data_IF_107482433729
#
_entry.id   IF_107482433729
#
_cell.length_a   1.000
_cell.length_b   1.000
_cell.length_c   1.000
_cell.angle_alpha   90.00
_cell.angle_beta   90.00
_cell.angle_gamma   90.00
#
_symmetry.space_group_name_H-M   'P 1'
#
loop_
_entity.id
_entity.type
_entity.pdbx_description
1 polymer ?
#
# COMPACT_ATOMS: atom_id res chain seq x y z
N UNK A 1 -3.15 -17.64 11.38
CA UNK A 1 -4.29 -16.57 11.94
C UNK A 1 -3.73 -15.51 11.62
N UNK A 2 -3.84 -14.77 10.77
CA UNK A 2 -2.96 -13.69 10.47
C UNK A 2 -3.50 -12.49 11.64
N UNK A 3 -2.51 -11.17 12.41
CA UNK A 3 -2.58 -10.63 13.23
C UNK A 3 -3.66 -9.53 12.82
N UNK A 4 -4.60 -9.30 13.93
CA UNK A 4 -6.17 -8.91 13.57
C UNK A 4 -5.81 -7.24 14.48
N UNK A 5 -4.65 -7.10 14.77
CA UNK A 5 -4.19 -5.81 15.62
C UNK A 5 -3.67 -4.57 14.34
N UNK A 6 -4.35 -3.86 13.82
CA UNK A 6 -3.72 -2.68 12.53
C UNK A 6 -2.65 -2.38 13.22
N UNK A 7 -2.01 -1.73 12.68
CA UNK A 7 -0.80 -1.19 12.42
C UNK A 7 -0.81 0.32 12.79
N UNK A 8 0.15 0.75 13.78
CA UNK A 8 -0.87 2.52 14.60
C UNK A 8 0.89 3.02 13.41
N UNK A 9 -0.22 4.69 13.33
CA UNK A 9 0.69 5.04 12.11
C UNK A 9 1.40 5.88 13.15
N UNK A 10 1.27 5.95 14.03
CA UNK A 10 2.15 7.59 14.92
C UNK A 10 3.04 6.93 16.10
N UNK A 11 3.84 7.74 16.45
CA UNK A 11 4.42 7.71 17.90
C UNK A 11 3.90 7.40 19.13
N UNK A 12 5.12 7.06 20.12
CA UNK A 12 4.28 6.91 21.43
C UNK A 12 3.84 8.30 22.02
N UNK A 13 4.73 9.29 21.60
CA UNK A 13 4.40 10.95 21.89
C UNK A 13 3.10 11.37 21.53
N UNK A 14 2.74 10.60 20.25
CA UNK A 14 1.76 11.35 19.46
C UNK A 14 0.34 10.34 19.85
N UNK A 15 0.46 9.53 20.07
CA UNK A 15 -0.55 8.12 20.68
C UNK A 15 -0.77 8.86 22.14
N UNK A 16 -0.09 8.98 22.93
CA UNK A 16 -0.54 10.06 24.42
C UNK A 16 -1.58 11.07 24.23
N UNK A 17 -0.69 12.03 23.36
CA UNK A 17 -1.73 13.06 23.01
C UNK A 17 -2.88 12.73 22.30
N UNK A 18 -3.50 12.04 21.72
CA UNK A 18 -3.81 11.75 21.23
C UNK A 18 -5.05 10.51 22.20
N UNK A 19 -5.03 10.37 23.41
CA UNK A 19 -5.28 9.12 24.31
C UNK A 19 -5.45 7.71 23.70
N UNK A 20 -4.86 7.66 23.15
CA UNK A 20 -4.70 6.14 21.82
C UNK A 20 -3.37 5.41 22.51
N UNK A 21 -2.77 5.89 23.41
CA UNK A 21 -1.75 4.99 24.04
C UNK A 21 -1.49 3.17 23.88
N UNK A 22 -2.87 2.74 23.90
CA UNK A 22 -2.93 1.33 24.38
C UNK A 22 -3.38 0.68 23.02
N UNK A 23 -3.45 1.52 22.02
CA UNK A 23 -3.85 1.26 20.31
C UNK A 23 -2.52 0.93 20.05
N UNK A 24 -1.45 2.08 20.37
CA UNK A 24 -0.21 2.03 20.28
C UNK A 24 0.64 1.28 20.64
N UNK A 25 0.46 0.59 22.19
CA UNK A 25 1.03 -0.70 22.88
C UNK A 25 0.90 -1.87 22.11
N UNK A 26 -0.39 -1.83 21.92
CA UNK A 26 -0.98 -3.27 21.17
C UNK A 26 -0.30 -3.34 19.69
N UNK A 27 -0.16 -2.55 19.28
CA UNK A 27 0.57 -2.65 17.73
C UNK A 27 2.02 -2.48 18.10
N UNK A 28 2.31 -2.13 18.80
CA UNK A 28 4.04 -2.56 19.04
C UNK A 28 4.35 -3.60 19.60
N UNK A 29 3.17 -4.12 20.58
CA UNK A 29 3.97 -5.52 20.72
C UNK A 29 3.97 -6.42 19.54
N UNK A 30 3.20 -6.50 18.44
CA UNK A 30 2.78 -7.01 17.18
C UNK A 30 4.43 -6.73 16.10
N UNK A 31 4.37 -5.55 16.15
CA UNK A 31 5.84 -4.91 15.43
C UNK A 31 6.87 -6.11 16.21
N UNK A 32 6.93 -5.80 17.33
CA UNK A 32 8.16 -7.17 18.20
C UNK A 32 8.29 -8.40 17.98
N UNK A 33 6.83 -8.68 17.89
CA UNK A 33 6.32 -10.14 17.53
C UNK A 33 6.69 -10.14 15.88
N UNK A 34 6.23 -9.95 15.41
CA UNK A 34 6.88 -10.20 13.63
C UNK A 34 8.57 -10.04 13.58
N UNK A 35 9.09 -9.07 14.20
CA UNK A 35 10.18 -8.79 14.10
C UNK A 35 11.09 -10.27 14.83
N UNK A 36 10.99 -10.97 15.73
CA UNK A 36 11.24 -11.78 16.57
C UNK A 36 10.70 -13.26 15.08
N UNK A 37 9.48 -12.87 14.64
CA UNK A 37 9.08 -14.45 13.63
C UNK A 37 9.69 -14.15 12.42
N UNK A 38 10.30 -12.66 11.72
CA UNK A 38 11.37 -13.12 10.45
C UNK A 38 12.92 -13.57 11.42
N UNK A 39 13.18 -13.37 12.38
CA UNK A 39 14.25 -13.99 13.25
C UNK A 39 13.86 -15.65 12.71
N UNK A 40 13.23 -15.93 13.56
CA UNK A 40 12.85 -17.42 13.78
C UNK A 40 12.74 -18.08 12.54
N UNK A 41 12.08 -17.55 11.63
CA UNK A 41 11.93 -18.09 10.17
C UNK A 41 13.44 -17.82 9.37
N UNK A 42 14.33 -17.42 9.19
CA UNK A 42 15.33 -17.11 9.12
C UNK A 42 16.26 -17.88 9.22
N UNK A 43 16.50 -18.48 10.95
CA UNK A 43 16.84 -18.95 11.41
C UNK A 43 16.62 -20.56 10.81
N UNK A 44 15.30 -20.82 10.81
CA UNK A 44 15.13 -22.43 10.40
C UNK A 44 14.59 -22.07 8.84
N UNK A 45 14.67 -21.80 8.37
CA UNK A 45 14.84 -21.86 6.72
C UNK A 45 16.35 -21.04 6.03
N UNK A 46 16.88 -20.62 6.70
CA UNK A 46 18.67 -20.54 5.56
C UNK A 46 19.23 -21.44 5.99
N UNK A 47 19.69 -22.17 4.89
CA UNK A 47 20.71 -23.53 4.24
C UNK A 47 21.99 -23.07 4.91
N UNK A 48 22.40 -21.91 5.08
CA UNK A 48 23.92 -21.26 4.93
C UNK A 48 24.46 -20.35 3.51
N UNK A 49 23.69 -20.69 2.89
CA UNK A 49 23.16 -20.13 1.27
C UNK A 49 22.22 -19.02 1.30
N UNK A 50 21.17 -20.03 1.45
CA UNK A 50 19.69 -19.15 0.77
C UNK A 50 18.78 -19.44 1.54
N UNK A 51 18.15 -18.46 1.65
CA UNK A 51 16.47 -18.92 2.77
C UNK A 51 15.57 -20.05 1.47
N UNK A 52 15.01 -20.38 2.33
CA UNK A 52 13.71 -21.31 1.15
C UNK A 52 12.48 -20.39 0.85
N UNK A 53 12.17 -21.09 -0.50
CA UNK A 53 10.71 -20.59 -0.96
C UNK A 53 9.98 -20.68 -0.26
N UNK A 54 9.32 -19.62 -0.10
CA UNK A 54 7.57 -19.31 0.57
C UNK A 54 7.96 -18.93 2.13
N UNK A 55 9.27 -18.82 2.16
CA UNK A 55 9.56 -18.23 4.08
C UNK A 55 8.95 -16.92 4.10
N UNK A 56 9.22 -15.88 3.19
CA UNK A 56 8.73 -14.86 3.08
C UNK A 56 6.73 -14.66 3.47
N UNK A 57 6.46 -15.40 2.79
CA UNK A 57 5.02 -15.65 2.58
C UNK A 57 4.62 -16.05 3.85
N UNK A 58 5.21 -16.66 4.68
CA UNK A 58 4.82 -17.36 6.02
C UNK A 58 4.61 -16.34 7.03
N UNK A 59 5.45 -15.31 6.90
CA UNK A 59 5.45 -14.17 7.35
C UNK A 59 4.45 -13.43 7.33
N UNK A 60 4.11 -13.04 6.18
CA UNK A 60 2.82 -11.76 5.35
C UNK A 60 1.66 -12.60 5.65
N UNK A 61 1.84 -13.80 5.76
CA UNK A 61 0.84 -14.72 6.52
C UNK A 61 0.10 -13.99 7.59
N UNK A 62 1.35 -14.57 8.74
CA UNK A 62 0.67 -13.93 10.28
C UNK A 62 0.71 -12.67 10.54
N UNK A 63 1.23 -11.81 9.71
CA UNK A 63 1.64 -10.02 10.29
C UNK A 63 1.00 -9.61 9.24
N UNK A 64 0.45 -9.62 8.21
CA UNK A 64 0.41 -8.82 6.34
C UNK A 64 1.03 -8.35 5.95
N UNK A 65 0.97 -7.53 5.03
CA UNK A 65 1.89 -6.92 3.94
C UNK A 65 2.75 -5.78 4.92
N UNK A 66 1.76 -4.56 5.42
CA UNK A 66 2.04 -3.26 5.78
C UNK A 66 2.82 -3.74 7.21
N UNK A 67 2.75 -4.67 8.08
CA UNK A 67 3.26 -4.72 9.34
C UNK A 67 4.82 -5.03 8.99
N UNK A 68 5.06 -5.89 7.76
CA UNK A 68 6.08 -6.81 7.29
C UNK A 68 7.01 -5.84 7.03
N UNK A 69 6.43 -5.15 6.16
CA UNK A 69 6.92 -3.95 5.55
C UNK A 69 7.59 -2.67 7.20
N UNK A 70 6.44 -2.33 7.49
CA UNK A 70 7.05 -1.21 8.39
C UNK A 70 8.12 -1.91 9.52
N UNK A 71 7.99 -3.38 9.68
CA UNK A 71 9.45 -4.12 10.54
C UNK A 71 10.56 -3.68 9.94
N UNK A 72 10.75 -4.34 8.36
CA UNK A 72 11.32 -4.57 7.58
C UNK A 72 12.64 -3.25 7.16
N UNK A 73 11.68 -2.28 6.73
CA UNK A 73 11.81 -0.84 6.83
C UNK A 73 12.78 0.26 7.75
N UNK A 74 12.12 -0.26 9.35
CA UNK A 74 12.45 0.49 10.05
C UNK A 74 13.77 -0.80 10.74
N UNK A 75 14.10 -1.95 10.50
CA UNK A 75 15.41 -2.54 10.73
C UNK A 75 16.48 -2.31 9.61
N UNK A 76 15.71 -1.38 8.77
CA UNK A 76 17.36 -1.17 7.68
C UNK A 76 17.38 0.23 8.22
N UNK A 77 16.36 0.82 8.60
CA UNK A 77 16.96 2.44 9.00
C UNK A 77 17.23 2.31 10.20
N UNK A 78 17.30 1.50 10.96
CA UNK A 78 18.43 1.40 12.22
C UNK A 78 19.18 1.15 12.15
N UNK A 79 20.23 0.16 11.00
CA UNK A 79 20.93 0.05 10.61
C UNK A 79 21.69 0.59 9.37
N UNK A 80 21.39 1.65 9.06
CA UNK A 80 21.79 2.72 7.89
C UNK A 80 23.28 2.49 7.18
N UNK A 81 23.79 2.37 8.93
CA UNK A 81 25.47 2.48 8.24
C UNK A 81 26.11 1.08 7.48
N UNK A 82 25.42 -0.16 7.82
CA UNK A 82 25.57 -1.10 7.32
C UNK A 82 25.38 -1.34 5.81
N UNK A 83 27.10 -1.16 5.57
CA UNK A 83 27.35 -1.32 3.89
C UNK A 83 26.38 -2.98 3.50
N UNK A 84 26.33 -4.01 4.26
CA UNK A 84 25.75 -5.05 3.50
C UNK A 84 24.15 -5.17 3.04
N UNK A 85 23.55 -4.13 3.46
CA UNK A 85 22.60 -3.81 2.92
C UNK A 85 22.62 -3.21 1.48
N UNK A 86 22.25 -3.79 0.28
CA UNK A 86 22.24 -3.16 -0.85
C UNK A 86 21.51 -1.69 -1.10
N UNK A 87 22.17 -0.62 -2.15
CA UNK A 87 21.70 0.24 -1.79
C UNK A 87 20.75 0.59 -2.33
N UNK A 88 19.85 -0.44 -3.04
CA UNK A 88 17.89 -0.26 -3.58
C UNK A 88 17.47 -0.44 -1.99
N UNK A 89 17.51 -1.42 -1.47
CA UNK A 89 17.12 -1.81 -0.32
C UNK A 89 17.00 -0.74 1.08
N UNK A 90 17.94 -0.02 0.96
CA UNK A 90 17.82 1.60 1.33
C UNK A 90 17.82 2.31 1.29
N UNK A 91 17.28 2.86 -0.33
CA UNK A 91 16.28 3.59 -0.85
C UNK A 91 15.16 3.25 -0.43
N UNK A 92 14.71 1.85 -0.95
CA UNK A 92 13.42 1.92 -0.43
C UNK A 92 12.91 1.70 1.15
N UNK A 93 13.91 1.59 2.10
CA UNK A 93 13.33 1.86 3.65
C UNK A 93 13.34 2.98 3.86
N UNK A 94 14.05 4.23 3.49
CA UNK A 94 13.94 4.96 3.28
C UNK A 94 13.09 6.06 2.69
N UNK A 95 12.08 5.40 1.63
CA UNK A 95 10.97 5.66 1.70
C UNK A 95 9.63 5.51 2.39
N UNK A 96 9.91 4.67 3.86
CA UNK A 96 8.59 4.27 4.26
C UNK A 96 8.78 5.17 5.34
N UNK A 97 7.39 5.91 6.21
CA UNK A 97 7.53 6.64 7.50
C UNK A 97 7.67 5.87 8.59
N UNK A 98 8.48 5.88 9.47
CA UNK A 98 8.77 5.52 10.44
C UNK A 98 8.76 6.43 12.08
N UNK A 99 7.96 6.13 12.44
CA UNK A 99 7.69 7.14 13.44
C UNK A 99 9.18 7.18 14.66
N UNK A 100 9.82 8.21 14.80
CA UNK A 100 10.63 8.13 15.65
C UNK A 100 10.34 8.07 17.07
N UNK A 101 10.72 6.97 17.75
CA UNK A 101 10.50 6.56 19.02
C UNK A 101 11.83 5.62 19.35
N UNK A 102 12.92 5.92 19.44
CA UNK A 102 14.69 5.72 19.54
C UNK A 102 14.55 4.11 20.33
N UNK A 103 14.58 4.15 21.75
CA UNK A 103 14.41 3.11 22.12
C UNK A 103 13.66 2.07 21.38
N UNK A 104 12.36 2.46 21.17
CA UNK A 104 10.90 1.60 20.98
C UNK A 104 11.30 0.96 19.34
N UNK A 105 12.09 1.82 18.24
CA UNK A 105 12.66 0.84 17.53
C UNK A 105 13.40 0.19 17.09
N UNK A 106 14.15 0.14 17.75
CA UNK A 106 15.28 -0.63 18.01
C UNK A 106 14.34 -2.31 18.77
N UNK A 107 13.84 -2.27 19.38
CA UNK A 107 13.29 -3.11 19.85
C UNK A 107 12.66 -3.86 19.03
N UNK A 108 11.84 -3.28 17.72
CA UNK A 108 11.01 -4.30 16.89
C UNK A 108 12.20 -4.53 15.32
N UNK A 109 13.03 -4.07 15.19
CA UNK A 109 14.42 -4.44 14.34
C UNK A 109 14.62 -6.06 14.34
N UNK A 110 14.38 -6.73 13.39
CA UNK A 110 15.10 -8.23 13.41
C UNK A 110 16.56 -7.93 13.18
N UNK A 111 17.06 -9.15 14.15
CA UNK A 111 18.18 -9.08 14.63
C UNK A 111 19.55 -10.09 13.42
N UNK A 112 18.32 -10.78 13.18
CA UNK A 112 19.18 -12.02 11.70
C UNK A 112 20.59 -11.02 10.85
N UNK A 113 21.75 -12.01 10.64
CA UNK A 113 22.85 -11.07 10.34
C UNK A 113 22.38 -9.97 8.91
N UNK A 114 22.25 -9.10 8.85
CA UNK A 114 21.97 -7.77 7.74
C UNK A 114 22.10 -8.23 6.12
N UNK A 115 23.10 -8.90 5.92
CA UNK A 115 23.67 -9.79 4.46
C UNK A 115 21.94 -10.67 4.35
N UNK A 116 22.12 -11.66 5.37
CA UNK A 116 20.70 -12.29 5.07
C UNK A 116 19.07 -11.82 5.05
N UNK A 117 19.50 -10.73 5.82
CA UNK A 117 18.00 -9.42 6.07
C UNK A 117 17.72 -9.32 4.60
N UNK A 118 19.25 -8.43 3.88
CA UNK A 118 18.80 -7.83 2.26
C UNK A 118 18.29 -9.11 1.95
N UNK A 119 18.69 -10.45 1.27
CA UNK A 119 18.13 -11.22 0.72
C UNK A 119 16.57 -11.47 1.00
N UNK A 120 16.47 -11.00 2.36
CA UNK A 120 14.77 -11.55 3.29
C UNK A 120 13.68 -9.98 2.45
N UNK A 121 14.72 -9.16 2.85
CA UNK A 121 13.88 -7.35 2.33
C UNK A 121 13.77 -8.17 0.45
N UNK A 122 14.62 -8.31 -0.12
CA UNK A 122 14.54 -8.19 -1.96
C UNK A 122 13.57 -9.57 -1.90
N UNK A 123 13.20 -10.28 -1.23
CA UNK A 123 12.14 -11.61 -1.18
C UNK A 123 10.71 -10.55 -1.06
N UNK A 124 10.76 -10.11 -0.21
CA UNK A 124 9.69 -9.39 0.58
C UNK A 124 8.74 -8.21 -0.52
N UNK A 125 10.18 -7.26 -1.45
CA UNK A 125 9.74 -6.72 -1.92
C UNK A 125 9.53 -7.31 -3.34
N UNK A 126 9.92 -8.44 -3.58
CA UNK A 126 9.20 -9.13 -5.06
C UNK A 126 8.23 -9.36 -4.81
N UNK A 127 7.81 -10.26 -3.61
CA UNK A 127 6.37 -10.51 -3.45
C UNK A 127 5.44 -9.46 -3.43
N UNK A 128 5.87 -8.37 -3.30
CA UNK A 128 5.01 -6.83 -3.10
C UNK A 128 4.36 -6.97 -4.73
N UNK A 129 5.87 -6.70 -5.40
CA UNK A 129 5.59 -6.71 -7.22
C UNK A 129 4.81 -7.24 -7.51
N UNK A 130 5.07 -8.50 -7.21
CA UNK A 130 4.14 -9.62 -7.92
C UNK A 130 2.55 -9.59 -7.87
N UNK A 131 1.78 -8.75 -6.70
CA UNK A 131 0.59 -8.30 -6.81
C UNK A 131 0.66 -7.12 -7.63
N UNK A 132 1.68 -6.92 -8.88
CA UNK A 132 1.23 -5.55 -9.68
C UNK A 132 0.63 -4.33 -9.30
N UNK A 133 0.44 -4.53 -8.24
CA UNK A 133 -0.09 -2.67 -7.62
C UNK A 133 0.71 -2.19 -8.35
N UNK A 134 -0.62 -0.46 -8.44
CA UNK A 134 0.03 0.15 -9.40
C UNK A 134 1.12 1.37 -8.32
N UNK A 135 2.07 2.17 -8.86
CA UNK A 135 3.56 3.46 -7.86
C UNK A 135 2.99 4.67 -8.86
N UNK A 136 3.81 5.39 -7.94
CA UNK A 136 3.86 7.00 -8.71
C UNK A 136 4.42 7.14 -10.20
N UNK A 137 5.63 6.32 -10.65
CA UNK A 137 5.91 6.28 -11.84
C UNK A 137 5.03 5.59 -12.83
N UNK A 138 3.51 4.85 -12.50
CA UNK A 138 2.64 4.62 -14.01
C UNK A 138 1.88 5.87 -14.07
N UNK A 139 1.73 7.11 -13.00
CA UNK A 139 0.85 7.88 -12.83
C UNK A 139 1.26 9.44 -14.13
N UNK A 140 0.42 9.81 -14.03
CA UNK A 140 0.75 11.51 -14.97
C UNK A 140 1.86 12.62 -14.02
N UNK A 141 3.08 12.91 -14.45
CA UNK A 141 3.24 13.71 -13.86
C UNK A 141 2.26 14.89 -13.06
N UNK A 142 3.17 15.35 -12.26
CA UNK A 142 1.70 16.87 -11.57
C UNK A 142 0.18 16.38 -11.71
N UNK A 143 -0.12 15.45 -11.17
CA UNK A 143 -1.45 14.44 -11.12
C UNK A 143 -2.35 15.76 -10.42
N UNK A 144 -1.58 16.03 -9.35
CA UNK A 144 -2.25 17.17 -7.93
C UNK A 144 -2.70 18.29 -8.60
N UNK A 145 -2.43 18.49 -10.35
CA UNK A 145 -2.97 19.94 -10.92
C UNK A 145 -4.47 19.29 -12.29
N UNK A 146 -3.95 18.11 -11.97
CA UNK A 146 -5.16 17.51 -13.21
C UNK A 146 -6.79 17.89 -12.52
N UNK A 147 -7.40 17.65 -13.68
CA UNK A 147 -9.04 17.68 -13.36
C UNK A 147 -9.15 15.77 -13.18
N UNK A 148 -9.62 15.55 -12.89
CA UNK A 148 -9.61 13.87 -12.36
C UNK A 148 -11.01 13.65 -12.51
N UNK A 149 -12.33 14.39 -13.54
CA UNK A 149 -13.73 13.70 -13.75
C UNK A 149 -13.28 12.85 -15.02
N UNK A 150 -13.72 11.81 -15.24
CA UNK A 150 -13.63 10.56 -16.27
C UNK A 150 -11.73 10.28 -16.47
N UNK A 151 -11.13 10.37 -15.76
CA UNK A 151 -9.71 9.67 -15.60
C UNK A 151 -10.06 8.49 -14.35
N UNK A 152 -9.02 7.71 -14.99
CA UNK A 152 -8.82 6.56 -14.38
C UNK A 152 -7.69 7.27 -12.92
N UNK A 153 -7.89 6.95 -11.58
CA UNK A 153 -7.38 6.93 -10.71
C UNK A 153 -6.94 5.61 -10.15
N UNK A 154 -5.62 5.85 -9.53
CA UNK A 154 -4.78 4.80 -8.70
C UNK A 154 -4.60 5.76 -7.59
N UNK A 155 -5.85 4.42 -6.36
CA UNK A 155 -5.78 4.65 -5.64
C UNK A 155 -4.41 4.12 -4.30
N UNK A 156 -4.19 5.08 -2.95
CA UNK A 156 -3.09 4.65 -2.33
C UNK A 156 -2.87 3.36 -1.94
N UNK A 157 -1.97 2.20 -2.09
CA UNK A 157 -2.13 1.24 -1.40
C UNK A 157 -1.96 1.47 0.30
N UNK A 158 -1.74 2.40 0.78
CA UNK A 158 -2.13 2.79 2.63
C UNK A 158 -3.46 3.16 2.98
N UNK A 159 -4.42 2.95 1.69
CA UNK A 159 -6.11 3.88 1.78
C UNK A 159 -6.77 2.17 2.37
N UNK A 160 -5.95 1.39 0.55
CA UNK A 160 -7.05 -0.05 1.14
C UNK A 160 -6.65 -0.76 2.38
N UNK A 161 -7.36 -1.63 2.61
CA UNK A 161 -6.88 -2.72 3.59
C UNK A 161 -5.97 -3.92 2.90
N UNK A 162 -4.92 -4.28 3.45
CA UNK A 162 -4.16 -5.59 2.72
C UNK A 162 -5.04 -6.40 2.35
N UNK A 163 -6.11 -7.53 2.73
CA UNK A 163 -6.78 -8.26 1.85
C UNK A 163 -7.70 -7.75 0.43
N UNK A 164 -7.61 -6.17 0.23
CA UNK A 164 -7.85 -5.85 -1.25
C UNK A 164 -6.82 -5.68 -1.79
N UNK A 165 -5.60 -5.47 -1.67
CA UNK A 165 -4.18 -5.12 -2.70
C UNK A 165 -4.52 -6.07 -3.76
N UNK A 166 -4.69 -5.67 -4.57
CA UNK A 166 -4.68 -6.09 -6.08
C UNK A 166 -4.96 -4.73 -7.35
N UNK A 167 -4.32 -4.82 -8.06
CA UNK A 167 -4.60 -3.72 -9.37
C UNK A 167 -5.95 -3.95 -9.59
N UNK A 168 -6.82 -4.89 -9.60
CA UNK A 168 -8.29 -4.24 -9.70
C UNK A 168 -9.28 -3.49 -9.01
N UNK A 169 -8.99 -3.67 -7.49
CA UNK A 169 -9.05 -2.51 -6.53
C UNK A 169 -8.77 -1.40 -6.24
N UNK A 170 -7.54 -1.31 -7.03
CA UNK A 170 -6.75 -0.25 -7.03
C UNK A 170 -7.07 0.76 -7.89
N UNK A 171 -7.93 0.76 -9.05
CA UNK A 171 -8.14 1.44 -10.38
C UNK A 171 -9.86 1.89 -9.99
N UNK A 172 -9.93 3.03 -9.78
CA UNK A 172 -11.12 3.57 -10.11
C UNK A 172 -11.35 5.03 -11.11
N UNK A 173 -12.73 4.69 -11.74
CA UNK A 173 -12.77 5.67 -13.02
C UNK A 173 -13.41 6.93 -11.87
N UNK A 174 -13.02 8.13 -11.89
CA UNK A 174 -13.40 9.34 -11.77
C UNK A 174 -15.12 9.60 -11.60
N UNK A 175 -15.99 9.87 -11.53
CA UNK A 175 -17.40 9.94 -12.55
C UNK A 175 -17.49 11.43 -12.19
N UNK A 176 -18.05 12.21 -11.08
CA UNK A 176 -17.99 13.73 -10.28
C UNK A 176 -17.57 13.71 -9.11
N UNK A 177 -17.57 15.02 -8.79
CA UNK A 177 -17.65 15.39 -6.98
C UNK A 177 -16.70 16.62 -6.77
N UNK A 178 -16.91 17.32 -5.39
CA UNK A 178 -16.04 18.31 -6.09
C UNK A 178 -14.22 18.41 -5.70
N UNK A 179 -13.86 16.49 -5.50
CA UNK A 179 -12.44 16.50 -5.05
C UNK A 179 -11.92 16.19 -6.53
N UNK A 180 -13.02 16.07 -7.45
CA UNK A 180 -12.47 16.13 -9.08
C UNK A 180 -11.25 17.51 -9.23
N UNK A 181 -11.52 18.56 -8.77
CA UNK A 181 -10.81 19.69 -9.55
C UNK A 181 -9.69 19.95 -8.55
N UNK A 182 -8.43 20.23 -9.25
CA UNK A 182 -7.06 20.25 -8.76
C UNK A 182 -7.18 21.22 -7.51
N UNK A 183 -8.14 21.95 -7.36
CA UNK A 183 -7.94 23.66 -6.15
C UNK A 183 -9.18 22.81 -5.13
N UNK A 184 -9.42 21.73 -4.83
CA UNK A 184 -10.74 20.84 -3.96
C UNK A 184 -10.15 20.23 -3.01
N UNK A 185 -8.85 19.94 -2.81
CA UNK A 185 -7.87 18.58 -2.39
C UNK A 185 -8.65 18.30 -0.60
N UNK A 186 -9.01 17.10 -0.30
CA UNK A 186 -9.24 16.58 1.10
C UNK A 186 -10.84 16.53 0.92
N UNK A 187 -11.51 17.30 -0.62
CA UNK A 187 -13.05 16.45 -1.12
C UNK A 187 -13.02 15.76 -1.39
N UNK A 188 -14.24 15.16 -1.40
CA UNK A 188 -14.71 13.52 -2.08
C UNK A 188 -15.16 13.80 -3.39
N UNK A 189 -14.74 12.83 -3.88
CA UNK A 189 -14.64 12.45 -5.09
C UNK A 189 -15.53 10.87 -5.51
N UNK A 190 -16.62 10.57 -6.48
CA UNK A 190 -17.64 10.07 -6.54
C UNK A 190 -16.62 9.15 -7.60
N UNK A 191 -16.21 7.67 -7.65
CA UNK A 191 -15.34 7.24 -8.02
C UNK A 191 -16.04 5.45 -8.69
N UNK A 192 -16.16 4.98 -9.63
CA UNK A 192 -16.22 3.45 -9.24
C UNK A 192 -15.20 2.86 -9.68
N UNK A 193 -15.00 1.61 -9.08
CA UNK A 193 -14.02 0.80 -9.08
C UNK A 193 -14.44 -0.29 -10.07
N UNK A 194 -13.17 -0.35 -10.87
CA UNK A 194 -12.74 -1.09 -12.14
C UNK A 194 -12.78 -2.37 -12.27
N UNK A 195 -12.58 -2.56 -11.04
CA UNK A 195 -12.40 -4.28 -10.50
C UNK A 195 -13.64 -5.12 -10.55
N UNK A 196 -14.81 -4.66 -9.70
CA UNK A 196 -16.00 -4.90 -9.52
C UNK A 196 -17.52 -4.18 -9.67
N UNK A 197 -17.33 -2.74 -10.48
CA UNK A 197 -18.10 -1.72 -10.48
C UNK A 197 -18.52 -1.28 -9.26
N UNK A 198 -18.16 -1.47 -7.84
CA UNK A 198 -18.78 -0.81 -6.88
C UNK A 198 -18.54 0.61 -6.74
N UNK A 199 -19.26 1.57 -6.47
CA UNK A 199 -19.36 3.10 -6.51
C UNK A 199 -18.91 3.20 -4.84
N UNK A 200 -18.09 3.78 -4.85
CA UNK A 200 -17.30 4.75 -4.04
C UNK A 200 -17.21 6.33 -3.57
N UNK A 201 -17.15 6.37 -2.41
CA UNK A 201 -16.69 7.73 -2.23
C UNK A 201 -15.14 7.81 -1.50
N UNK A 202 -14.17 8.80 -2.40
CA UNK A 202 -12.89 8.95 -2.08
C UNK A 202 -12.26 10.10 -1.37
N UNK A 203 -11.54 10.30 -0.60
CA UNK A 203 -11.10 12.02 -0.77
C UNK A 203 -9.91 11.89 -2.07
N UNK A 204 -9.75 12.86 -2.31
CA UNK A 204 -8.80 13.53 -3.16
C UNK A 204 -7.37 12.42 -2.82
N UNK A 205 -6.79 13.11 -1.64
CA UNK A 205 -5.26 12.71 -1.01
C UNK A 205 -5.62 11.11 -1.11
N UNK A 206 -6.36 9.92 -1.05
CA UNK A 206 -6.09 8.96 -1.30
C UNK A 206 -5.56 8.38 -2.10
N UNK A 207 -5.46 9.55 -3.32
CA UNK A 207 -5.25 8.52 -4.54
C UNK A 207 -3.30 9.19 -4.93
N UNK A 208 -2.53 8.24 -5.67
CA UNK A 208 -1.59 8.57 -5.40
C UNK A 208 -0.81 9.63 -7.19
N UNK A 209 -2.07 9.53 -8.35
CA UNK A 209 -2.14 10.08 -9.19
C UNK A 209 -3.50 9.06 -10.33
N UNK A 210 -3.49 10.00 -11.22
CA UNK A 210 -4.01 9.56 -12.90
C UNK A 210 -3.09 8.48 -12.81
N UNK A 211 -3.60 7.42 -13.68
CA UNK A 211 -3.15 6.36 -14.37
C UNK A 211 -2.75 6.68 -15.97
N UNK A 212 -1.36 6.80 -16.59
CA UNK A 212 -0.95 6.85 -17.85
C UNK A 212 -1.80 6.17 -18.35
N UNK A 213 -2.15 6.38 -19.83
CA UNK A 213 -2.94 5.25 -20.58
C UNK A 213 -1.87 4.69 -20.98
N UNK A 214 -0.73 4.07 -20.96
CA UNK A 214 0.41 3.07 -21.49
C UNK A 214 0.63 2.07 -20.18
N UNK A 215 0.05 2.15 -19.26
CA UNK A 215 -0.16 1.55 -18.19
C UNK A 215 -1.64 0.83 -18.14
N UNK A 216 -2.63 1.52 -18.73
CA UNK A 216 -3.99 0.84 -18.50
C UNK A 216 -4.03 -0.51 -19.08
N UNK A 217 -4.43 -1.56 -18.47
CA UNK A 217 -3.88 -3.14 -18.75
C UNK A 217 -5.79 -3.47 -19.38
N UNK A 218 -5.58 -4.19 -20.14
CA UNK A 218 -6.39 -4.58 -21.23
C UNK A 218 -8.26 -5.04 -20.51
N UNK A 219 -8.17 -5.25 -19.52
CA UNK A 219 -9.43 -6.13 -18.99
C UNK A 219 -9.67 -4.56 -18.05
N UNK A 220 -8.98 -3.40 -17.47
CA UNK A 220 -9.86 -2.12 -17.25
C UNK A 220 -10.14 -1.56 -18.88
N UNK A 221 -9.76 -1.12 -19.72
CA UNK A 221 -9.82 -0.87 -21.27
C UNK A 221 -11.21 -1.24 -21.10
N UNK A 222 -11.35 -2.69 -21.70
CA UNK A 222 -12.71 -3.66 -21.37
C UNK A 222 -13.78 -3.22 -20.76
N UNK A 223 -13.01 -3.22 -19.02
CA UNK A 223 -14.43 -2.34 -18.28
C UNK A 223 -14.84 -1.22 -18.73
N UNK A 224 -14.32 0.36 -18.81
CA UNK A 224 -14.10 1.26 -19.29
C UNK A 224 -15.51 1.48 -20.65
N UNK A 225 -15.18 0.66 -21.49
CA UNK A 225 -15.93 0.87 -22.86
C UNK A 225 -17.48 0.26 -22.19
N UNK A 226 -17.33 -0.75 -21.26
CA UNK A 226 -18.72 -1.33 -20.78
C UNK A 226 -19.42 -0.60 -19.88
N UNK A 227 -18.31 0.53 -19.07
CA UNK A 227 -19.31 1.46 -18.65
C UNK A 227 -20.12 2.54 -19.81
N UNK A 228 -19.15 3.23 -20.58
CA UNK A 228 -19.62 4.13 -21.53
C UNK A 228 -20.49 4.04 -22.06
N UNK A 229 -21.04 2.61 -22.61
CA UNK A 229 -22.42 2.13 -22.99
C UNK A 229 -23.19 1.89 -22.24
N UNK A 230 -23.33 1.83 -21.07
CA UNK A 230 -24.42 1.98 -20.01
C UNK A 230 -24.47 2.85 -19.81
N UNK A 231 -24.29 4.10 -19.71
CA UNK A 231 -24.57 5.40 -19.53
C UNK A 231 -24.98 5.97 -20.85
N UNK A 232 -24.59 5.27 -22.02
CA UNK A 232 -25.15 6.15 -23.12
C UNK A 232 -26.34 5.68 -23.49
N UNK A 233 -26.83 4.35 -22.92
CA UNK A 233 -28.01 3.72 -23.15
C UNK A 233 -29.34 3.98 -22.11
N UNK A 234 -28.88 4.83 -20.79
CA UNK A 234 -29.51 5.46 -19.79
C UNK A 234 -29.69 6.42 -20.06
N UNK A 235 -28.77 7.16 -21.10
CA UNK A 235 -29.60 8.86 -21.39
C UNK A 235 -30.48 8.69 -22.50
N UNK A 236 -30.30 7.91 -23.30
CA UNK A 236 -31.03 7.50 -24.36
C UNK A 236 -32.49 7.24 -23.90
N UNK A 237 -32.46 6.42 -22.90
CA UNK A 237 -33.64 5.89 -22.34
C UNK A 237 -34.84 6.98 -21.34
N UNK A 238 -33.76 7.82 -20.76
CA UNK A 238 -34.22 8.84 -20.15
C UNK A 238 -34.86 9.84 -20.83
N UNK A 239 -34.29 9.98 -21.98
CA UNK A 239 -34.97 10.98 -23.27
C UNK A 239 -35.70 10.52 -23.80
N UNK A 240 -36.06 9.07 -24.30
CA UNK A 240 -37.43 8.45 -24.66
C UNK A 240 -38.31 8.63 -23.98
N UNK A 241 -38.67 8.32 -22.59
CA UNK A 241 -39.18 8.51 -21.78
C UNK A 241 -40.02 9.52 -21.17
N UNK A 242 -39.49 10.79 -21.47
CA UNK A 242 -39.63 12.33 -21.10
C UNK A 242 -40.85 12.83 -22.07
N UNK A 243 -41.15 12.28 -23.50
CA UNK A 243 -42.38 12.66 -24.26
C UNK A 243 -43.89 12.23 -24.08
#
# INVERSE_FOLDING_TARGET
>A
MQSKVPLYPYSAKDAMKRGEIEKWRESFRENCACAGGIDILIRENFDGMHLKDGTVEKIVELYGYKRVEHVLANTVQERRGDGRFRPDNRAWAESHYIPEDEVHNYCFAARSHSAILDGFISNYRKLVMDLGMFDQKQCEPDSSELDYTGKVLVLSPNTLKEEYWSPENQLRLAESGFGCSPTARGRSILCVCLGDGEQTRWNRNDFIGVLKDEYLPDWAKERLKQYQRSENEETQEMQMGGM
#
